data_IF_433207439067
#
_entry.id   IF_433207439067
#
_cell.length_a   1.000
_cell.length_b   1.000
_cell.length_c   1.000
_cell.angle_alpha   90.00
_cell.angle_beta   90.00
_cell.angle_gamma   90.00
#
_symmetry.space_group_name_H-M   'P 1'
#
loop_
_entity.id
_entity.type
_entity.pdbx_description
1 polymer ?
#
# COMPACT_ATOMS: atom_id res chain seq x y z
N UNK A 1 -36.92 -0.23 20.59
CA UNK A 1 -36.13 0.27 19.15
C UNK A 1 -35.54 1.91 19.46
N UNK A 2 -35.89 2.57 20.41
CA UNK A 2 -35.45 3.97 21.11
C UNK A 2 -33.94 3.88 21.56
N UNK A 3 -33.03 2.66 22.07
CA UNK A 3 -31.82 2.17 22.87
C UNK A 3 -31.03 2.42 21.74
N UNK A 4 -31.08 1.53 20.78
CA UNK A 4 -30.63 1.79 19.56
C UNK A 4 -29.79 2.79 18.58
N UNK A 5 -31.38 3.43 18.99
CA UNK A 5 -30.75 4.88 17.94
C UNK A 5 -30.00 6.10 18.55
N UNK A 6 -29.65 5.83 20.03
CA UNK A 6 -29.07 6.83 20.51
C UNK A 6 -28.00 6.30 21.10
N UNK A 7 -27.42 4.61 21.06
CA UNK A 7 -25.90 4.08 20.98
C UNK A 7 -25.59 4.44 19.04
N UNK A 8 -25.90 4.14 18.34
CA UNK A 8 -25.92 4.49 17.22
C UNK A 8 -25.57 6.42 16.79
N UNK A 9 -26.21 7.03 17.46
CA UNK A 9 -25.95 8.75 17.31
C UNK A 9 -24.50 8.99 18.08
N UNK A 10 -24.41 8.63 19.44
CA UNK A 10 -23.36 8.60 20.33
C UNK A 10 -22.07 8.38 20.02
N UNK A 11 -22.02 7.34 18.89
CA UNK A 11 -21.07 6.78 18.62
C UNK A 11 -20.64 7.50 17.05
N UNK A 12 -21.97 7.83 16.64
CA UNK A 12 -21.41 8.96 15.15
C UNK A 12 -20.99 10.02 16.01
N UNK A 13 -20.93 10.39 17.15
CA UNK A 13 -20.27 12.04 17.64
C UNK A 13 -18.92 11.63 18.40
N UNK A 14 -18.89 10.39 18.43
CA UNK A 14 -17.41 10.28 19.28
C UNK A 14 -16.25 9.87 18.57
N UNK A 15 -16.83 9.05 17.54
CA UNK A 15 -16.06 8.24 16.45
C UNK A 15 -15.80 9.69 15.09
N UNK A 16 -16.60 10.41 15.18
CA UNK A 16 -16.45 11.28 13.89
C UNK A 16 -15.69 11.72 13.84
N UNK A 17 -14.76 12.79 14.92
CA UNK A 17 -13.63 13.21 14.28
C UNK A 17 -12.34 12.11 14.27
N UNK A 18 -12.63 11.04 14.70
CA UNK A 18 -11.58 10.19 14.66
C UNK A 18 -11.46 9.13 13.16
N UNK A 19 -12.60 9.19 12.61
CA UNK A 19 -12.88 9.07 11.39
C UNK A 19 -12.58 9.56 10.68
N UNK A 20 -12.54 11.34 10.64
CA UNK A 20 -11.86 12.40 9.71
C UNK A 20 -10.16 12.36 9.54
N UNK A 21 -10.21 11.37 10.47
CA UNK A 21 -8.34 11.73 10.83
C UNK A 21 -8.15 10.72 9.69
N UNK A 22 -8.56 9.74 10.25
CA UNK A 22 -8.44 8.29 9.18
C UNK A 22 -8.09 8.46 8.01
N UNK A 23 -9.28 9.29 7.34
CA UNK A 23 -9.55 9.60 5.91
C UNK A 23 -8.77 10.50 5.22
N UNK A 24 -7.68 11.36 6.17
CA UNK A 24 -7.03 11.93 5.89
C UNK A 24 -5.63 11.68 5.94
N UNK A 25 -5.33 10.49 6.66
CA UNK A 25 -4.54 9.79 6.61
C UNK A 25 -4.06 8.97 5.54
N UNK A 26 -5.58 7.87 4.68
CA UNK A 26 -5.83 7.29 3.76
C UNK A 26 -5.88 8.19 2.27
N UNK A 27 -5.84 9.97 2.28
CA UNK A 27 -5.63 10.79 1.46
C UNK A 27 -4.20 10.86 0.92
N UNK A 28 -3.10 10.46 2.14
CA UNK A 28 -2.28 10.53 2.05
C UNK A 28 -1.39 9.55 1.41
N UNK A 29 -1.76 8.32 1.96
CA UNK A 29 -1.88 7.20 1.21
C UNK A 29 -2.09 6.80 -0.23
N UNK A 30 -2.90 7.61 -0.35
CA UNK A 30 -3.28 6.92 -1.91
C UNK A 30 -2.54 8.03 -2.79
N UNK A 31 -2.01 9.60 -2.16
CA UNK A 31 -1.40 10.04 -3.18
C UNK A 31 -0.13 9.51 -3.15
N UNK A 32 0.31 8.99 -2.11
CA UNK A 32 1.95 8.22 -2.00
C UNK A 32 1.98 7.23 -2.88
N UNK A 33 0.76 6.14 -2.90
CA UNK A 33 0.54 5.10 -3.59
C UNK A 33 0.55 5.66 -5.18
N UNK A 34 -0.02 6.56 -5.59
CA UNK A 34 -0.16 7.23 -6.83
C UNK A 34 1.70 7.55 -7.42
N UNK A 35 2.04 8.56 -6.16
CA UNK A 35 3.76 8.45 -6.61
C UNK A 35 4.28 7.42 -7.15
N UNK A 36 4.30 6.22 -5.97
CA UNK A 36 4.91 5.10 -5.88
C UNK A 36 4.94 4.24 -7.39
N UNK A 37 3.70 4.38 -7.83
CA UNK A 37 3.22 4.28 -9.43
C UNK A 37 3.81 4.63 -10.92
N UNK A 38 3.99 6.02 -10.47
CA UNK A 38 4.63 6.92 -11.36
C UNK A 38 6.42 6.60 -11.39
N UNK A 39 7.03 6.05 -10.41
CA UNK A 39 8.08 5.63 -10.29
C UNK A 39 7.98 4.03 -10.80
N UNK A 40 6.89 2.88 -10.65
CA UNK A 40 7.03 1.95 -11.34
C UNK A 40 6.60 2.00 -12.85
N UNK A 41 6.02 2.82 -13.53
CA UNK A 41 6.38 3.18 -14.76
C UNK A 41 7.52 3.03 -15.58
N UNK A 42 7.92 3.96 -14.92
CA UNK A 42 9.76 4.36 -15.60
C UNK A 42 10.55 2.99 -15.31
N UNK A 43 10.37 2.25 -14.04
CA UNK A 43 10.70 1.07 -14.10
C UNK A 43 10.52 -0.34 -14.98
N UNK A 44 9.28 -0.40 -15.51
CA UNK A 44 8.82 -1.07 -16.21
C UNK A 44 9.66 -0.41 -17.94
N UNK A 45 9.70 0.54 -18.32
CA UNK A 45 10.26 1.06 -19.03
C UNK A 45 11.88 0.73 -18.96
N UNK A 46 12.60 0.38 -18.40
CA UNK A 46 13.74 -0.01 -18.58
C UNK A 46 13.83 -1.27 -18.45
N UNK A 47 13.07 -1.89 -17.68
CA UNK A 47 12.69 -3.68 -17.86
C UNK A 47 12.72 -4.36 -19.35
N UNK A 48 11.71 -3.19 -19.47
CA UNK A 48 11.54 -3.69 -21.00
C UNK A 48 12.73 -3.52 -22.02
N UNK A 49 13.22 -2.51 -21.88
CA UNK A 49 14.53 -2.14 -22.37
C UNK A 49 15.34 -3.19 -22.72
N UNK A 50 15.60 -3.19 -21.33
CA UNK A 50 17.00 -4.05 -20.98
C UNK A 50 16.55 -5.71 -20.77
N UNK A 51 15.59 -5.93 -21.14
CA UNK A 51 15.08 -7.32 -21.18
C UNK A 51 14.84 -8.44 -19.66
N UNK A 52 14.77 -7.58 -18.85
CA UNK A 52 14.38 -7.74 -17.36
C UNK A 52 12.87 -8.31 -16.89
N UNK A 53 13.01 -9.03 -16.69
CA UNK A 53 11.34 -10.18 -15.79
C UNK A 53 10.98 -9.06 -15.14
N UNK A 54 9.64 -8.85 -14.63
CA UNK A 54 8.72 -8.25 -13.50
C UNK A 54 9.21 -8.15 -12.54
N UNK A 55 9.12 -10.20 -12.38
CA UNK A 55 9.56 -10.61 -11.06
C UNK A 55 11.13 -10.36 -10.66
N UNK A 56 11.84 -9.66 -9.55
CA UNK A 56 12.99 -10.76 -8.94
C UNK A 56 12.77 -10.83 -7.36
N UNK A 57 13.04 -12.13 -7.63
CA UNK A 57 12.42 -12.78 -5.86
C UNK A 57 13.46 -12.04 -4.68
N UNK A 58 14.89 -12.06 -4.85
CA UNK A 58 15.44 -11.19 -4.12
C UNK A 58 15.06 -9.88 -3.60
N UNK A 59 14.82 -9.35 -4.87
CA UNK A 59 14.27 -7.82 -4.48
C UNK A 59 12.85 -7.27 -3.81
N UNK A 60 12.16 -8.82 -3.82
CA UNK A 60 10.78 -8.16 -3.00
C UNK A 60 11.47 -8.73 -1.29
N UNK A 61 12.19 -9.69 -0.91
CA UNK A 61 12.64 -9.79 0.14
C UNK A 61 13.15 -9.11 0.96
N UNK A 62 14.16 -8.27 0.18
CA UNK A 62 14.61 -7.25 0.56
C UNK A 62 13.88 -5.96 0.97
N UNK A 63 12.79 -5.86 -0.28
CA UNK A 63 11.55 -4.38 -0.27
C UNK A 63 11.12 -5.06 1.57
N UNK A 64 10.93 -6.27 1.96
CA UNK A 64 10.24 -6.82 2.72
C UNK A 64 11.01 -6.16 3.98
N UNK A 65 11.81 -6.59 4.38
CA UNK A 65 12.67 -6.86 5.46
C UNK A 65 13.21 -5.30 5.89
N UNK A 66 13.22 -4.40 4.53
CA UNK A 66 13.23 -3.03 4.91
C UNK A 66 11.90 -2.32 5.84
N UNK A 67 11.02 -2.43 5.03
CA UNK A 67 9.71 -2.17 5.59
C UNK A 67 9.52 -2.44 6.92
N UNK A 68 9.46 -3.85 7.15
CA UNK A 68 9.15 -4.04 8.75
C UNK A 68 10.36 -3.60 9.62
N UNK A 69 11.51 -2.74 9.19
CA UNK A 69 12.63 -2.81 10.30
C UNK A 69 12.13 -0.61 10.29
N UNK A 70 11.44 0.04 9.03
CA UNK A 70 10.93 0.77 9.21
C UNK A 70 9.75 1.11 10.08
N UNK A 71 9.08 -0.12 10.28
CA UNK A 71 7.65 -0.24 11.26
C UNK A 71 8.16 -0.17 12.68
N UNK A 72 8.95 -1.17 12.52
CA UNK A 72 9.37 -1.46 13.70
C UNK A 72 10.26 0.10 14.60
N UNK A 73 10.98 0.82 13.71
CA UNK A 73 11.84 2.08 14.22
C UNK A 73 10.52 3.32 14.49
N UNK A 74 9.44 3.06 13.75
CA UNK A 74 8.34 4.06 13.80
C UNK A 74 6.76 3.64 15.35
N UNK A 75 7.27 2.62 15.29
CA UNK A 75 6.11 2.00 16.52
C UNK A 75 5.09 1.11 15.90
N UNK A 76 5.42 1.54 14.22
CA UNK A 76 4.07 0.42 13.56
C UNK A 76 4.02 -0.72 13.62
N UNK A 77 3.31 -1.55 13.59
CA UNK A 77 3.49 -3.36 13.73
C UNK A 77 4.18 -3.81 12.18
N UNK A 78 5.40 -4.31 12.76
CA UNK A 78 5.93 -5.14 11.43
C UNK A 78 5.35 -5.78 10.48
N UNK A 79 4.45 -6.66 11.09
CA UNK A 79 4.16 -7.48 10.82
C UNK A 79 2.64 -7.66 9.56
N UNK A 80 2.09 -6.16 9.99
CA UNK A 80 1.08 -5.27 9.21
C UNK A 80 1.97 -4.63 8.04
N UNK A 81 2.93 -3.87 8.46
CA UNK A 81 3.90 -3.15 7.05
C UNK A 81 3.70 -4.39 6.28
N UNK A 82 5.05 -4.84 6.70
CA UNK A 82 5.02 -6.52 5.52
C UNK A 82 4.04 -7.56 4.36
N UNK A 83 2.47 -7.27 5.60
CA UNK A 83 1.83 -7.92 4.73
C UNK A 83 0.97 -6.91 3.43
N UNK A 84 1.31 -5.41 4.31
CA UNK A 84 0.45 -4.78 3.08
C UNK A 84 1.56 -4.38 1.67
N UNK A 85 2.68 -4.50 2.13
CA UNK A 85 3.93 -4.06 0.79
C UNK A 85 3.93 -5.82 0.41
N UNK A 86 3.97 -6.32 0.80
CA UNK A 86 3.89 -8.09 -0.33
C UNK A 86 2.21 -8.17 -1.27
N UNK A 87 1.74 -7.77 -0.63
CA UNK A 87 0.10 -7.74 -1.39
C UNK A 87 0.50 -6.63 -2.59
N UNK A 88 0.80 -5.82 -2.20
CA UNK A 88 1.53 -4.97 -2.96
C UNK A 88 2.28 -4.69 -4.02
N UNK A 89 3.49 -5.64 -3.48
CA UNK A 89 4.34 -5.57 -4.67
C UNK A 89 3.87 -7.07 -5.38
N UNK A 90 2.76 -7.56 -5.10
CA UNK A 90 2.15 -8.57 -5.77
C UNK A 90 1.38 -8.14 -6.90
N UNK A 91 0.71 -7.83 -6.47
CA UNK A 91 -0.60 -6.58 -7.47
C UNK A 91 0.65 -5.89 -8.65
N UNK A 92 1.60 -5.21 -8.50
CA UNK A 92 2.40 -4.54 -8.68
C UNK A 92 3.22 -5.48 -9.84
N UNK A 93 4.09 -6.60 -9.95
CA UNK A 93 4.45 -7.96 -10.67
C UNK A 93 3.53 -7.89 -11.58
N UNK A 94 2.34 -8.49 -11.28
CA UNK A 94 1.30 -8.74 -11.68
C UNK A 94 0.92 -7.74 -12.98
N UNK A 95 0.99 -6.95 -12.61
CA UNK A 95 0.64 -5.22 -13.68
C UNK A 95 1.84 -4.63 -14.15
N UNK A 96 3.01 -5.16 -14.09
CA UNK A 96 4.31 -4.99 -14.59
C UNK A 96 4.82 -6.07 -15.47
N UNK A 97 3.86 -7.12 -15.61
CA UNK A 97 3.73 -8.52 -16.46
C UNK A 97 3.22 -8.39 -17.37
N UNK A 98 2.05 -7.68 -17.49
CA UNK A 98 0.70 -7.38 -18.41
C UNK A 98 1.24 -6.50 -19.37
N UNK A 99 1.73 -5.68 -19.04
CA UNK A 99 2.30 -3.91 -19.11
C UNK A 99 3.98 -4.56 -20.39
N UNK A 100 4.69 -5.71 -19.93
CA UNK A 100 6.27 -6.17 -20.58
C UNK A 100 5.40 -7.01 -21.98
N UNK A 101 3.89 -7.73 -21.69
CA UNK A 101 3.70 -8.72 -23.10
C UNK A 101 2.87 -7.97 -23.98
N UNK A 102 1.89 -6.61 -23.84
CA UNK A 102 1.76 -5.49 -24.63
C UNK A 102 2.88 -5.14 -25.50
N UNK A 103 2.87 -5.46 -27.01
CA UNK A 103 3.63 -4.66 -27.89
C UNK A 103 3.09 -3.45 -28.36
#
# INVERSE_FOLDING_TARGET
>A
MGMSSAVEAQAATALGPLRAEIDAVDIEIAALLAKRMAVVERVIAVKREAGIPALLNDRVEEVAAHVRGQAEASGAPPDLAETVWRAMMGWIIAYEDRRLRER
#
